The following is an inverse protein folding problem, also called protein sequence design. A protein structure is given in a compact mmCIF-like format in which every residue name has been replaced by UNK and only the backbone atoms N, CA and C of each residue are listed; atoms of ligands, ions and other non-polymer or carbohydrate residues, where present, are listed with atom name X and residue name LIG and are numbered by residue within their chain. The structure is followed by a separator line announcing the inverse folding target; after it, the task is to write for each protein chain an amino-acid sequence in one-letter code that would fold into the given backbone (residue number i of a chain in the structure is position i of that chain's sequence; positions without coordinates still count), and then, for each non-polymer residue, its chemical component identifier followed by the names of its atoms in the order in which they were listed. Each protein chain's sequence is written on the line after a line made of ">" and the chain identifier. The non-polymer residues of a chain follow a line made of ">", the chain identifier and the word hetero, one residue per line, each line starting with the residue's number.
data_IF_123767376664
#
_entry.id   IF_123767376664
#
_cell.length_a   1.000
_cell.length_b   1.000
_cell.length_c   1.000
_cell.angle_alpha   90.00
_cell.angle_beta   90.00
_cell.angle_gamma   90.00
#
_symmetry.space_group_name_H-M   'P 1'
#
loop_
_entity.id
_entity.type
_entity.pdbx_description
1 polymer ?
#
# COMPACT_ATOMS: atom_id res chain seq x y z
N UNK A 1 -3.88 3.92 -6.91
CA UNK A 1 -2.41 3.08 -7.77
C UNK A 1 -1.07 3.91 -7.77
N UNK A 2 -0.22 3.10 -7.95
CA UNK A 2 1.44 3.78 -8.11
C UNK A 2 1.50 3.48 -9.25
N UNK A 3 2.34 4.29 -10.11
CA UNK A 3 2.55 4.94 -12.02
C UNK A 3 3.14 3.97 -12.59
N UNK A 4 3.49 3.14 -11.84
CA UNK A 4 4.31 1.79 -12.84
C UNK A 4 3.28 1.54 -14.07
N UNK A 5 4.32 1.33 -15.23
CA UNK A 5 3.77 0.91 -17.02
C UNK A 5 2.38 -0.41 -16.45
N UNK A 6 3.01 -1.20 -15.40
CA UNK A 6 2.00 -2.11 -15.28
C UNK A 6 0.33 -2.16 -15.00
N UNK A 7 0.43 -1.01 -14.12
CA UNK A 7 -0.88 -0.90 -13.38
C UNK A 7 -1.29 0.00 -14.83
N UNK A 8 -1.22 0.48 -15.63
CA UNK A 8 -1.79 1.16 -17.24
C UNK A 8 -2.16 0.28 -18.11
N UNK A 9 -1.82 -0.90 -17.92
CA UNK A 9 -2.69 -2.00 -19.49
C UNK A 9 -4.62 -1.89 -19.45
N UNK A 10 -4.58 -1.21 -20.19
CA UNK A 10 -5.82 -1.38 -20.90
C UNK A 10 -6.91 -2.33 -20.37
N UNK A 11 -6.38 -3.55 -20.70
CA UNK A 11 -7.13 -4.50 -20.12
C UNK A 11 -7.65 -4.59 -18.22
N UNK A 12 -6.12 -3.99 -17.89
CA UNK A 12 -6.99 -3.32 -16.43
C UNK A 12 -7.65 -2.35 -15.90
N UNK A 13 -7.73 -1.34 -16.87
CA UNK A 13 -8.71 -0.15 -17.08
C UNK A 13 -9.86 -0.65 -17.08
N UNK A 14 -10.03 -1.11 -18.23
CA UNK A 14 -11.14 -1.95 -18.67
C UNK A 14 -12.00 -2.72 -17.60
N UNK A 15 -10.99 -3.97 -16.89
CA UNK A 15 -11.64 -4.77 -15.51
C UNK A 15 -12.52 -3.56 -14.42
N UNK A 16 -11.41 -2.55 -14.48
CA UNK A 16 -11.79 -1.98 -13.21
C UNK A 16 -12.95 -0.61 -13.34
N UNK A 17 -13.48 -0.47 -14.06
CA UNK A 17 -14.52 0.48 -15.57
C UNK A 17 -15.90 -0.79 -15.55
N UNK A 18 -15.27 -1.39 -15.59
CA UNK A 18 -16.36 -2.13 -15.56
C UNK A 18 -17.06 -2.43 -14.67
N UNK A 19 -16.62 -2.19 -13.40
CA UNK A 19 -17.11 -2.82 -12.20
C UNK A 19 -17.87 -1.03 -11.15
N UNK A 20 -17.83 0.18 -12.19
CA UNK A 20 -18.13 1.19 -11.71
C UNK A 20 -16.97 2.17 -10.93
N UNK A 21 -15.83 1.37 -10.92
CA UNK A 21 -14.56 2.60 -10.50
C UNK A 21 -14.10 2.83 -11.42
N UNK A 22 -13.05 3.73 -10.94
CA UNK A 22 -11.90 4.76 -11.78
C UNK A 22 -10.63 4.34 -11.37
N UNK A 23 -9.39 4.72 -12.45
CA UNK A 23 -8.13 4.35 -12.03
C UNK A 23 -7.98 5.64 -11.29
N UNK A 24 -7.13 6.07 -10.56
CA UNK A 24 -6.47 6.82 -9.81
C UNK A 24 -5.11 6.81 -9.92
N UNK A 25 -4.21 7.59 -10.47
CA UNK A 25 -2.84 7.21 -10.48
C UNK A 25 -1.70 8.05 -9.60
N UNK A 26 -0.85 7.59 -8.35
CA UNK A 26 -0.20 8.77 -7.81
C UNK A 26 0.92 9.23 -8.74
N UNK A 27 1.27 10.38 -8.39
CA UNK A 27 2.78 10.88 -9.03
C UNK A 27 3.68 10.00 -8.73
N UNK A 28 4.66 9.87 -9.57
CA UNK A 28 6.21 8.88 -9.86
C UNK A 28 6.65 9.35 -8.34
N UNK A 29 7.29 7.93 -7.81
CA UNK A 29 7.90 8.27 -6.67
C UNK A 29 7.47 9.43 -5.39
N UNK A 30 6.41 8.81 -5.08
CA UNK A 30 5.21 9.30 -4.01
C UNK A 30 4.98 8.29 -3.61
N UNK A 31 5.62 7.40 -2.83
CA UNK A 31 5.15 6.31 -1.66
C UNK A 31 4.67 6.84 -0.55
N UNK A 32 4.66 8.22 -0.04
CA UNK A 32 3.43 8.77 1.09
C UNK A 32 2.28 9.37 0.68
N UNK A 33 1.92 9.07 -0.49
CA UNK A 33 0.93 8.75 -1.25
C UNK A 33 0.03 7.81 -0.96
N UNK A 34 0.86 6.83 -0.96
CA UNK A 34 0.79 5.43 -1.45
C UNK A 34 0.24 4.56 0.06
N UNK A 35 -1.17 4.31 0.28
CA UNK A 35 -1.53 4.03 1.83
C UNK A 35 -0.67 2.48 2.01
N UNK A 36 -0.60 1.25 0.88
CA UNK A 36 0.11 0.34 1.31
C UNK A 36 1.67 0.39 1.47
N UNK A 37 2.02 1.94 1.24
CA UNK A 37 3.15 1.22 1.33
C UNK A 37 3.39 1.67 3.29
N UNK A 38 2.69 2.66 3.81
CA UNK A 38 2.67 2.70 5.81
C UNK A 38 2.08 0.52 5.69
N UNK A 39 1.21 0.44 5.14
CA UNK A 39 0.29 -1.08 5.54
C UNK A 39 1.96 -2.13 5.22
N UNK A 40 2.35 -2.27 4.54
CA UNK A 40 3.88 -3.18 4.33
C UNK A 40 4.80 -2.85 5.14
N UNK A 41 5.17 -1.59 5.33
CA UNK A 41 6.21 -0.98 6.36
C UNK A 41 6.02 -1.99 7.76
N UNK A 42 4.79 -1.65 8.20
CA UNK A 42 4.04 -2.57 9.58
C UNK A 42 4.47 -4.13 9.38
N UNK A 43 4.08 -4.34 7.89
CA UNK A 43 4.43 -6.08 8.12
C UNK A 43 5.81 -6.53 8.03
N UNK A 44 6.46 -5.87 7.15
CA UNK A 44 7.55 -6.43 7.18
C UNK A 44 8.53 -5.90 8.66
N UNK A 45 8.06 -5.15 9.27
CA UNK A 45 8.45 -5.05 10.98
C UNK A 45 8.51 -6.19 11.67
N UNK A 46 7.43 -7.04 11.39
CA UNK A 46 6.68 -8.24 12.17
C UNK A 46 7.86 -9.43 11.77
N UNK A 47 8.31 -9.50 10.61
CA UNK A 47 9.10 -10.36 9.85
C UNK A 47 10.44 -10.22 9.73
N UNK A 48 11.31 -9.06 10.44
CA UNK A 48 12.55 -8.65 10.25
C UNK A 48 13.25 -9.27 11.84
N UNK A 49 12.18 -9.84 12.61
CA UNK A 49 12.46 -9.69 14.08
C UNK A 49 13.20 -10.75 14.44
N UNK A 50 12.72 -12.20 14.11
CA UNK A 50 13.22 -13.62 13.96
C UNK A 50 13.22 -14.73 13.11
N UNK A 51 14.00 -15.44 13.13
CA UNK A 51 13.89 -16.54 11.60
C UNK A 51 12.74 -17.12 12.01
N UNK A 52 12.45 -17.92 10.71
CA UNK A 52 11.04 -18.42 10.72
C UNK A 52 11.21 -20.27 11.61
N UNK A 53 10.32 -20.27 11.76
CA UNK A 53 10.17 -21.08 12.91
C UNK A 53 10.05 -22.40 12.23
N UNK A 54 10.07 -24.08 12.77
CA UNK A 54 10.53 -25.34 11.38
C UNK A 54 9.63 -25.77 11.11
N UNK A 55 7.93 -25.60 11.69
CA UNK A 55 6.88 -25.32 11.18
C UNK A 55 6.29 -24.25 10.29
N UNK A 56 7.22 -23.70 9.73
CA UNK A 56 6.92 -21.93 9.49
C UNK A 56 7.38 -21.94 7.85
N UNK A 57 6.17 -21.56 7.39
CA UNK A 57 6.94 -21.05 5.99
C UNK A 57 7.02 -19.46 5.98
N UNK A 58 7.79 -18.56 4.73
CA UNK A 58 7.54 -17.27 4.59
C UNK A 58 5.90 -16.78 4.21
N UNK A 59 5.28 -17.36 3.66
CA UNK A 59 3.99 -17.20 3.52
C UNK A 59 3.12 -17.42 4.64
N UNK A 60 3.32 -18.24 5.47
CA UNK A 60 2.55 -18.22 6.83
C UNK A 60 2.91 -16.82 7.15
N UNK A 61 4.27 -16.87 7.81
CA UNK A 61 4.91 -15.47 8.40
C UNK A 61 4.15 -14.37 8.28
N UNK A 62 4.05 -14.36 6.24
CA UNK A 62 3.28 -12.69 5.72
C UNK A 62 2.28 -12.84 6.28
N UNK A 63 1.18 -13.89 5.92
CA UNK A 63 -0.05 -13.97 6.16
C UNK A 63 -0.44 -13.69 7.81
N UNK A 64 0.10 -13.39 8.58
CA UNK A 64 -0.13 -13.81 9.59
C UNK A 64 0.62 -11.75 10.51
N UNK A 65 1.67 -12.00 9.63
CA UNK A 65 1.82 -10.22 9.61
C UNK A 65 0.50 -9.18 9.15
N UNK A 66 0.26 -9.64 7.93
CA UNK A 66 -1.13 -8.80 7.33
C UNK A 66 -2.53 -9.14 8.16
N UNK A 67 -2.65 -10.28 8.52
CA UNK A 67 -3.99 -10.61 9.74
C UNK A 67 -3.71 -9.33 11.40
N UNK A 68 -2.55 -9.13 11.60
CA UNK A 68 -2.16 -8.78 12.72
C UNK A 68 -2.60 -7.33 12.69
N UNK A 69 -2.81 -6.51 11.71
CA UNK A 69 -3.01 -5.48 11.62
C UNK A 69 -4.54 -5.10 11.63
N UNK A 70 -4.75 -4.08 12.64
CA UNK A 70 -6.36 -3.57 12.96
C UNK A 70 -6.85 -2.90 12.06
N UNK A 71 -8.13 -2.36 12.27
CA UNK A 71 -9.05 -1.85 10.64
C UNK A 71 -8.54 -0.13 11.62
N UNK A 72 -8.54 0.01 12.77
CA UNK A 72 -7.42 1.34 12.79
C UNK A 72 -6.60 1.46 12.11
N UNK A 73 -5.89 0.30 12.03
CA UNK A 73 -4.42 1.21 11.44
C UNK A 73 -4.59 0.98 10.35
N UNK A 74 -5.52 0.63 9.26
CA UNK A 74 -5.44 0.81 7.71
C UNK A 74 -6.45 1.61 7.49
N UNK A 75 -7.27 2.73 8.70
CA UNK A 75 -7.80 3.94 8.52
C UNK A 75 -6.62 5.03 8.79
N UNK A 76 -5.93 4.98 9.96
CA UNK A 76 -4.37 5.59 10.36
C UNK A 76 -3.84 5.71 8.78
N UNK A 77 -3.36 4.50 8.04
CA UNK A 77 -2.49 4.74 7.11
C UNK A 77 -3.43 5.52 5.77
N UNK A 78 -4.23 5.50 5.28
CA UNK A 78 -5.22 6.35 4.73
C UNK A 78 -5.21 7.79 5.30
N UNK A 79 -5.21 8.08 6.22
CA UNK A 79 -5.58 9.37 6.82
C UNK A 79 -3.79 10.14 6.88
N UNK A 80 -3.12 9.50 6.90
CA UNK A 80 -1.49 9.41 6.86
C UNK A 80 -1.24 10.09 5.31
N UNK A 81 -1.67 9.32 4.25
CA UNK A 81 -1.64 9.65 3.38
C UNK A 81 -2.18 11.14 2.69
N UNK A 82 -3.55 10.84 3.17
CA UNK A 82 -4.43 12.00 2.86
C UNK A 82 -3.72 13.66 3.15
N UNK A 83 -3.20 13.74 5.02
CA UNK A 83 -2.08 14.62 5.11
C UNK A 83 -1.48 14.73 4.12
N UNK A 84 -1.08 14.32 3.48
CA UNK A 84 0.23 14.56 2.42
C UNK A 84 -0.18 15.32 0.84
N UNK A 85 -1.10 15.18 0.73
CA UNK A 85 -2.29 15.73 -0.46
C UNK A 85 -1.67 17.29 -0.83
N UNK A 86 -2.08 17.89 0.20
CA UNK A 86 -1.88 19.77 0.19
C UNK A 86 -0.27 19.68 -0.19
N UNK A 87 0.42 19.54 0.96
CA UNK A 87 2.10 19.57 0.78
C UNK A 87 2.44 19.00 -0.76
N UNK A 88 1.84 17.96 -1.04
CA UNK A 88 2.16 17.20 -2.72
C UNK A 88 1.67 18.67 -3.69
N UNK A 89 0.32 18.79 -3.82
CA UNK A 89 0.12 19.69 -4.56
C UNK A 89 0.81 20.92 -4.83
N UNK A 90 1.39 21.61 -3.57
CA UNK A 90 1.83 22.83 -3.25
C UNK A 90 3.24 22.49 -3.76
N UNK A 91 3.89 21.11 -3.93
CA UNK A 91 5.36 21.47 -4.12
C UNK A 91 5.92 21.09 -2.85
N UNK A 92 5.50 21.21 -2.01
CA UNK A 92 6.33 21.27 -0.58
C UNK A 92 7.21 19.83 -0.37
N UNK A 93 8.14 19.37 0.05
CA UNK A 93 8.69 18.46 0.38
C UNK A 93 8.06 17.62 1.49
N UNK A 94 7.67 15.93 0.81
CA UNK A 94 6.63 15.18 1.79
C UNK A 94 7.50 14.48 2.96
#
# INVERSE_FOLDING_TARGET
>A
MDNVPIHKNVDIRNYIESRGYFCVYLPPYSPELNPIEQFWSVCKSKLKREPLLENETLTSRIRDACNSVLQSDLQGFCRYSVQKFDACLNREPL
#
